data_IF_762891253729
#
_entry.id   IF_762891253729
#
_cell.length_a   1.000
_cell.length_b   1.000
_cell.length_c   1.000
_cell.angle_alpha   90.00
_cell.angle_beta   90.00
_cell.angle_gamma   90.00
#
_symmetry.space_group_name_H-M   'P 1'
#
loop_
_entity.id
_entity.type
_entity.pdbx_description
1 polymer ?
#
# COMPACT_ATOMS: atom_id res chain seq x y z
N UNK A 1 0.02 -41.97 -10.23
CA UNK A 1 -0.28 -40.98 -10.93
C UNK A 1 -1.47 -40.57 -12.00
N UNK A 2 -1.54 -41.84 -12.82
CA UNK A 2 -2.66 -41.83 -13.70
C UNK A 2 -3.98 -42.08 -12.80
N UNK A 3 -3.84 -42.95 -12.11
CA UNK A 3 -5.18 -43.07 -10.62
C UNK A 3 -5.17 -42.14 -9.64
N UNK A 4 -4.43 -41.30 -9.72
CA UNK A 4 -4.41 -39.67 -9.46
C UNK A 4 -5.36 -38.25 -10.25
N UNK A 5 -5.50 -39.26 -11.45
CA UNK A 5 -6.51 -37.83 -12.21
C UNK A 5 -5.26 -37.20 -13.11
N UNK A 6 -3.71 -37.22 -13.32
CA UNK A 6 -3.00 -36.82 -14.52
C UNK A 6 -2.97 -37.57 -15.14
N UNK A 7 -3.17 -37.57 -16.63
CA UNK A 7 -3.36 -38.18 -17.64
C UNK A 7 -1.56 -39.08 -17.67
N UNK A 8 -1.66 -39.27 -19.27
CA UNK A 8 -0.57 -40.11 -19.45
C UNK A 8 0.70 -38.76 -19.63
N UNK A 9 1.39 -39.08 -18.64
CA UNK A 9 2.62 -38.70 -18.09
C UNK A 9 4.30 -38.75 -19.00
N UNK A 10 5.05 -37.81 -19.53
CA UNK A 10 5.76 -37.95 -20.25
C UNK A 10 7.11 -38.26 -19.05
N UNK A 11 8.43 -38.99 -19.35
CA UNK A 11 9.35 -38.97 -18.19
C UNK A 11 10.02 -37.99 -17.44
N UNK A 12 10.08 -36.84 -18.04
CA UNK A 12 10.46 -35.93 -17.75
C UNK A 12 9.11 -35.07 -16.81
N UNK A 13 8.03 -35.44 -16.81
CA UNK A 13 6.84 -34.97 -15.82
C UNK A 13 7.10 -35.67 -14.48
N UNK A 14 7.36 -37.10 -14.91
CA UNK A 14 7.32 -38.04 -13.68
C UNK A 14 8.43 -37.79 -12.81
N UNK A 15 9.90 -37.62 -13.62
CA UNK A 15 10.83 -36.87 -12.67
C UNK A 15 10.72 -35.76 -11.97
N UNK A 16 9.92 -34.64 -12.61
CA UNK A 16 9.67 -33.31 -11.57
C UNK A 16 8.23 -34.28 -11.03
N UNK A 17 7.72 -34.47 -11.23
CA UNK A 17 7.09 -35.26 -9.66
C UNK A 17 7.59 -35.41 -8.49
N UNK A 18 8.25 -36.43 -8.92
CA UNK A 18 9.09 -37.27 -7.94
C UNK A 18 9.90 -36.31 -7.55
N UNK A 19 10.88 -34.94 -8.16
CA UNK A 19 11.69 -34.61 -7.48
C UNK A 19 11.35 -33.97 -6.43
N UNK A 20 9.72 -33.15 -6.45
CA UNK A 20 9.53 -32.39 -5.66
C UNK A 20 8.70 -32.76 -4.66
N UNK A 21 8.84 -34.47 -4.96
CA UNK A 21 7.99 -35.04 -3.96
C UNK A 21 6.34 -34.87 -3.87
N UNK A 22 5.50 -34.93 -4.65
CA UNK A 22 4.42 -34.58 -5.59
C UNK A 22 3.77 -36.21 -5.00
N UNK A 23 2.96 -36.44 -4.39
CA UNK A 23 2.58 -38.01 -4.28
C UNK A 23 1.15 -37.72 -4.58
N UNK A 24 0.29 -39.21 -4.96
CA UNK A 24 -0.79 -39.28 -5.55
C UNK A 24 -1.89 -38.62 -4.38
N UNK A 25 -1.62 -39.00 -3.24
CA UNK A 25 -2.39 -38.43 -1.84
C UNK A 25 -2.62 -37.03 -2.21
N UNK A 26 -1.77 -36.40 -2.74
CA UNK A 26 -1.51 -34.59 -3.02
C UNK A 26 -2.10 -34.30 -4.04
N UNK A 27 -1.96 -34.63 -5.15
CA UNK A 27 -3.37 -34.74 -6.74
C UNK A 27 -4.41 -35.03 -6.26
N UNK A 28 -4.88 -35.79 -5.69
CA UNK A 28 -6.18 -36.56 -5.41
C UNK A 28 -6.99 -35.02 -3.96
N UNK A 29 -6.07 -34.43 -3.07
CA UNK A 29 -6.79 -33.77 -2.55
C UNK A 29 -6.95 -32.54 -3.47
N UNK A 30 -6.05 -32.09 -4.51
CA UNK A 30 -6.39 -30.84 -5.37
C UNK A 30 -7.74 -31.28 -6.41
N UNK A 31 -8.02 -32.51 -6.31
CA UNK A 31 -8.56 -32.66 -7.14
C UNK A 31 -10.12 -32.82 -6.85
N UNK A 32 -10.10 -33.23 -5.24
CA UNK A 32 -11.76 -33.25 -4.36
C UNK A 32 -12.11 -31.63 -4.27
N UNK A 33 -10.94 -30.52 -4.32
CA UNK A 33 -10.96 -29.10 -4.02
C UNK A 33 -11.67 -28.74 -5.79
N UNK A 34 -11.50 -29.79 -6.40
CA UNK A 34 -12.44 -29.61 -8.11
C UNK A 34 -11.36 -28.86 -8.79
N UNK A 35 -10.00 -28.49 -8.99
CA UNK A 35 -8.81 -28.51 -8.95
C UNK A 35 -8.44 -29.09 -10.34
N UNK A 36 -8.12 -29.26 -11.16
CA UNK A 36 -7.86 -30.02 -12.88
C UNK A 36 -6.56 -29.16 -13.12
N UNK A 37 -5.12 -29.56 -12.99
CA UNK A 37 -4.33 -28.98 -13.17
C UNK A 37 -3.33 -29.54 -13.85
N UNK A 38 -2.73 -28.96 -14.52
CA UNK A 38 -1.73 -29.80 -15.30
C UNK A 38 0.02 -29.72 -14.50
N UNK A 39 0.67 -30.59 -14.82
CA UNK A 39 1.72 -31.47 -13.94
C UNK A 39 2.59 -30.02 -13.62
N UNK A 40 3.18 -29.13 -14.44
CA UNK A 40 3.27 -27.67 -14.18
C UNK A 40 2.56 -26.93 -13.46
N UNK A 41 1.72 -26.86 -12.93
CA UNK A 41 1.14 -26.09 -12.36
C UNK A 41 0.94 -26.77 -10.81
N UNK A 42 1.01 -27.98 -10.89
CA UNK A 42 0.64 -29.24 -9.53
C UNK A 42 2.32 -28.86 -9.05
N UNK A 43 3.48 -29.09 -9.99
CA UNK A 43 4.56 -28.83 -9.10
C UNK A 43 4.95 -27.60 -8.59
N UNK A 44 4.92 -26.36 -9.37
CA UNK A 44 4.55 -24.81 -8.67
C UNK A 44 4.18 -24.57 -7.64
N UNK A 45 2.49 -25.45 -7.63
CA UNK A 45 2.16 -25.59 -5.99
C UNK A 45 2.51 -26.06 -4.98
N UNK A 46 3.35 -27.33 -5.14
CA UNK A 46 4.31 -27.90 -4.50
C UNK A 46 5.41 -27.36 -3.74
N UNK A 47 6.13 -26.59 -5.00
CA UNK A 47 7.52 -25.95 -4.93
C UNK A 47 6.90 -24.77 -3.56
N UNK A 48 5.70 -23.90 -3.89
CA UNK A 48 5.48 -23.11 -3.18
C UNK A 48 4.72 -23.11 -1.79
N UNK A 49 4.59 -24.71 -1.38
CA UNK A 49 4.53 -25.12 -0.60
C UNK A 49 2.19 -24.70 -0.14
N UNK A 50 2.05 -24.96 -1.22
CA UNK A 50 0.85 -24.34 -1.23
C UNK A 50 -0.06 -26.10 -0.96
N UNK A 51 -1.26 -26.12 0.14
CA UNK A 51 -1.74 -27.66 0.56
C UNK A 51 -3.30 -27.52 0.16
N UNK A 52 -3.85 -28.70 0.13
CA UNK A 52 -5.04 -28.99 0.15
C UNK A 52 -6.28 -27.71 1.14
N UNK A 53 -5.50 -28.21 1.96
CA UNK A 53 -5.51 -27.57 3.48
C UNK A 53 -5.61 -26.06 3.47
N UNK A 54 -4.85 -25.45 3.04
CA UNK A 54 -4.35 -24.33 2.86
C UNK A 54 -5.48 -23.73 1.94
N UNK A 55 -6.04 -24.48 0.71
CA UNK A 55 -6.96 -23.63 -0.31
C UNK A 55 -8.41 -23.90 0.29
N UNK A 56 -8.76 -25.13 1.29
CA UNK A 56 -10.16 -25.35 1.71
C UNK A 56 -10.29 -24.16 2.69
N UNK A 57 -9.29 -23.65 3.54
CA UNK A 57 -9.13 -22.64 4.60
C UNK A 57 -9.35 -20.95 4.08
N UNK A 58 -8.97 -21.23 2.94
CA UNK A 58 -8.89 -19.83 2.20
C UNK A 58 -10.16 -19.74 1.60
N UNK A 59 -10.97 -20.65 0.49
CA UNK A 59 -12.38 -20.99 0.67
C UNK A 59 -13.34 -20.77 1.56
N UNK A 60 -13.03 -21.63 2.64
CA UNK A 60 -13.95 -21.13 4.13
C UNK A 60 -14.01 -20.02 4.11
N UNK A 61 -12.61 -19.22 3.74
CA UNK A 61 -13.07 -17.56 4.11
C UNK A 61 -13.99 -16.71 2.79
N UNK A 62 -14.20 -17.76 2.23
CA UNK A 62 -15.60 -17.15 1.33
C UNK A 62 -14.61 -16.36 0.08
N UNK A 63 -13.07 -16.82 -0.06
CA UNK A 63 -12.29 -15.95 -1.50
C UNK A 63 -12.73 -17.27 -2.52
N UNK A 64 -12.29 -17.00 -3.64
CA UNK A 64 -12.82 -18.10 -4.77
C UNK A 64 -11.23 -17.19 -5.71
N UNK A 65 -9.97 -17.97 -5.33
CA UNK A 65 -8.83 -17.49 -6.07
C UNK A 65 -8.72 -18.56 -6.93
N UNK A 66 -8.25 -18.21 -8.22
CA UNK A 66 -8.04 -19.49 -9.22
C UNK A 66 -6.44 -19.56 -9.05
N UNK A 67 -5.93 -20.80 -10.00
CA UNK A 67 -4.59 -21.39 -9.68
C UNK A 67 -3.50 -20.28 -9.49
N UNK A 68 -3.78 -19.45 -10.46
CA UNK A 68 -2.50 -18.39 -10.31
C UNK A 68 -2.89 -17.93 -8.99
N UNK A 69 -3.95 -17.35 -8.83
CA UNK A 69 -4.12 -16.28 -7.50
C UNK A 69 -3.43 -16.99 -6.24
N UNK A 70 -4.01 -18.35 -6.63
CA UNK A 70 -3.40 -19.59 -5.10
C UNK A 70 -2.11 -19.40 -5.43
N UNK A 71 -1.13 -19.46 -5.67
CA UNK A 71 0.24 -19.67 -5.91
C UNK A 71 0.73 -17.90 -5.35
N UNK A 72 0.27 -17.14 -6.18
CA UNK A 72 0.76 -15.77 -5.46
C UNK A 72 0.48 -15.59 -4.31
N UNK A 73 -0.84 -15.83 -3.62
CA UNK A 73 -1.36 -15.64 -2.18
C UNK A 73 0.08 -16.32 -0.94
N UNK A 74 0.51 -17.57 -1.52
CA UNK A 74 1.38 -18.25 -1.28
C UNK A 74 2.50 -17.49 -0.76
N UNK A 75 2.64 -17.53 -2.06
CA UNK A 75 4.14 -16.61 -2.36
C UNK A 75 4.03 -15.20 -1.91
N UNK A 76 3.15 -14.28 -1.42
CA UNK A 76 3.08 -13.36 -0.70
C UNK A 76 3.04 -13.61 0.94
N UNK A 77 2.77 -14.74 1.55
CA UNK A 77 2.56 -15.12 2.60
C UNK A 77 0.84 -14.58 2.92
N UNK A 78 0.12 -14.32 2.15
CA UNK A 78 -1.36 -14.32 2.27
C UNK A 78 -1.90 -15.46 3.16
N UNK A 79 -1.97 -15.87 4.09
CA UNK A 79 -2.18 -17.04 5.20
C UNK A 79 -3.64 -16.81 5.58
N UNK A 80 -4.46 -17.68 5.83
CA UNK A 80 -5.79 -17.42 6.99
C UNK A 80 -6.23 -16.72 7.81
N UNK A 81 -5.02 -16.68 8.52
CA UNK A 81 -4.66 -16.18 9.72
C UNK A 81 -5.36 -14.34 9.58
N UNK A 82 -3.98 -13.92 7.83
CA UNK A 82 -3.70 -12.73 7.71
C UNK A 82 -5.63 -12.54 7.10
N UNK A 83 -5.88 -12.92 6.62
CA UNK A 83 -7.57 -13.12 5.81
C UNK A 83 -8.13 -12.47 6.74
N UNK A 84 -8.35 -13.11 7.53
CA UNK A 84 -8.97 -13.16 8.67
C UNK A 84 -8.56 -11.60 9.74
N UNK A 85 -7.57 -11.64 10.56
CA UNK A 85 -7.37 -10.27 10.70
C UNK A 85 -7.60 -8.90 9.96
N UNK A 86 -7.31 -9.18 8.60
CA UNK A 86 -7.76 -7.60 8.28
C UNK A 86 -9.36 -7.79 7.96
N UNK A 87 -9.98 -8.87 8.00
CA UNK A 87 -11.45 -8.71 7.87
C UNK A 87 -12.27 -8.34 9.06
N UNK A 88 -11.09 -8.74 10.35
CA UNK A 88 -11.47 -8.49 12.27
C UNK A 88 -11.24 -6.92 11.99
N UNK A 89 -10.36 -6.30 11.29
CA UNK A 89 -10.00 -5.10 11.03
C UNK A 89 -11.20 -4.19 10.28
N UNK A 90 -12.22 -5.21 9.62
CA UNK A 90 -13.35 -4.53 8.87
C UNK A 90 -13.22 -4.28 7.86
N UNK A 91 -12.02 -4.97 6.78
CA UNK A 91 -12.04 -4.74 5.16
C UNK A 91 -12.60 -6.41 4.83
N UNK A 92 -13.04 -6.09 3.36
CA UNK A 92 -13.68 -7.44 2.87
C UNK A 92 -12.67 -7.30 1.24
N UNK A 93 -11.70 -7.13 1.34
CA UNK A 93 -10.93 -7.19 0.52
C UNK A 93 -11.18 -8.52 -0.86
N UNK A 94 -10.77 -8.34 -2.14
CA UNK A 94 -10.83 -9.48 -2.83
C UNK A 94 -9.40 -10.21 -2.70
N UNK A 95 -9.37 -10.82 -3.38
CA UNK A 95 -8.01 -12.23 -4.04
C UNK A 95 -7.02 -11.04 -4.43
N UNK A 96 -6.76 -10.22 -4.80
CA UNK A 96 -6.11 -9.46 -5.77
C UNK A 96 -5.26 -7.90 -4.82
N UNK A 97 -6.84 -7.63 -3.95
CA UNK A 97 -6.39 -6.90 -3.12
C UNK A 97 -5.35 -7.19 -1.52
N UNK A 98 -5.61 -8.76 -1.33
CA UNK A 98 -4.67 -9.38 -0.14
C UNK A 98 -3.62 -9.51 -0.85
N UNK A 99 -3.12 -9.58 -2.03
CA UNK A 99 -1.91 -10.00 -2.84
C UNK A 99 -1.17 -8.64 -2.27
N UNK A 100 -1.56 -7.53 -2.85
CA UNK A 100 -1.46 -6.12 -3.39
C UNK A 100 -0.97 -5.56 -1.80
N UNK A 101 -1.50 -5.85 -0.88
CA UNK A 101 -1.99 -5.34 0.69
C UNK A 101 -0.28 -6.04 1.22
N UNK A 102 -0.18 -7.57 1.00
CA UNK A 102 0.81 -8.27 1.70
C UNK A 102 2.08 -7.34 0.98
N UNK A 103 2.14 -7.00 -0.67
CA UNK A 103 3.34 -6.80 -0.82
C UNK A 103 3.97 -5.17 -0.57
N UNK A 104 2.99 -4.94 -0.46
CA UNK A 104 2.98 -3.51 0.80
C UNK A 104 3.20 -3.74 1.93
N UNK A 105 3.04 -4.97 2.83
CA UNK A 105 3.37 -4.79 4.25
C UNK A 105 2.47 -3.98 4.41
N UNK A 106 1.09 -4.16 4.41
CA UNK A 106 -0.41 -3.69 5.25
C UNK A 106 -0.43 -4.91 6.30
N UNK A 107 -0.49 -4.40 7.28
CA UNK A 107 -1.33 -5.37 8.63
C UNK A 107 -2.62 -5.01 8.90
N UNK A 108 -3.12 -5.55 9.83
CA UNK A 108 -4.13 -5.59 10.23
C UNK A 108 -4.27 -4.58 11.47
N UNK A 109 -3.18 -4.42 12.19
CA UNK A 109 -2.92 -3.41 13.17
C UNK A 109 -2.95 -1.77 12.52
N UNK A 110 -1.89 -2.13 11.21
CA UNK A 110 -2.10 -1.10 10.55
C UNK A 110 -3.35 -0.67 10.13
N UNK A 111 -3.87 -1.40 10.14
CA UNK A 111 -5.68 -0.83 9.13
C UNK A 111 -6.52 -0.24 10.69
N UNK A 112 -5.96 -0.90 11.83
CA UNK A 112 -6.95 -0.73 12.95
C UNK A 112 -6.57 0.82 13.32
N UNK A 113 -5.08 0.95 13.32
CA UNK A 113 -4.71 1.87 13.65
C UNK A 113 -5.18 3.57 12.31
N UNK A 114 -5.35 2.51 11.45
CA UNK A 114 -6.12 4.49 10.63
C UNK A 114 -7.17 4.76 10.99
N UNK A 115 -8.48 3.85 11.21
CA UNK A 115 -9.60 3.71 12.15
C UNK A 115 -9.81 4.52 13.08
N UNK A 116 -8.87 4.40 14.10
CA UNK A 116 -8.36 4.79 15.27
C UNK A 116 -7.54 6.28 15.42
N UNK A 117 -7.14 6.63 13.74
CA UNK A 117 -7.25 7.98 13.92
C UNK A 117 -8.75 8.84 12.78
N UNK A 118 -9.29 7.90 13.23
CA UNK A 118 -10.72 8.30 12.93
C UNK A 118 -10.47 8.62 10.70
N UNK A 119 -9.48 7.70 9.86
CA UNK A 119 -9.80 7.57 8.63
C UNK A 119 -10.68 6.45 8.64
N UNK A 120 -11.18 6.69 6.90
CA UNK A 120 -12.20 5.06 6.49
C UNK A 120 -11.32 4.91 5.25
N UNK A 121 -10.14 4.41 4.80
CA UNK A 121 -9.63 4.06 3.46
C UNK A 121 -10.05 2.46 3.18
N UNK A 122 -10.16 2.36 1.58
CA UNK A 122 -11.26 1.38 1.02
C UNK A 122 -9.85 0.86 0.85
N UNK A 123 -9.66 -0.54 0.36
CA UNK A 123 -8.26 -1.51 0.19
C UNK A 123 -6.81 -1.04 -0.80
N UNK A 124 -7.76 -0.35 -1.71
CA UNK A 124 -6.48 0.83 -2.71
C UNK A 124 -6.00 1.88 -2.12
N UNK A 125 -6.75 2.40 -1.29
CA UNK A 125 -6.33 3.58 -0.17
C UNK A 125 -5.40 3.14 0.61
N UNK A 126 -5.74 1.91 1.71
CA UNK A 126 -4.64 1.33 2.24
C UNK A 126 -3.50 1.17 1.50
N UNK A 127 -3.52 0.77 0.26
CA UNK A 127 -2.45 0.11 -0.45
C UNK A 127 -1.39 1.77 -0.79
N UNK A 128 -2.23 2.28 -1.46
CA UNK A 128 -1.42 3.87 -1.73
C UNK A 128 -0.89 4.79 -0.71
N UNK A 129 -1.26 4.77 0.66
CA UNK A 129 -0.85 5.22 1.94
C UNK A 129 0.42 4.57 2.30
N UNK A 130 0.31 3.07 2.30
CA UNK A 130 1.34 2.42 2.59
C UNK A 130 2.89 2.56 1.92
N UNK A 131 2.67 3.14 0.00
CA UNK A 131 3.51 2.66 -1.30
C UNK A 131 3.78 4.29 -0.82
N UNK A 132 3.09 5.43 -0.55
CA UNK A 132 3.78 6.85 0.09
C UNK A 132 4.05 6.70 1.31
N UNK A 133 4.51 5.79 2.35
CA UNK A 133 4.74 5.93 3.83
C UNK A 133 3.88 6.99 4.63
N UNK A 134 2.73 6.32 4.07
CA UNK A 134 1.57 7.78 5.25
C UNK A 134 1.87 6.60 6.73
N UNK A 135 2.52 6.30 7.49
CA UNK A 135 2.42 5.80 8.60
C UNK A 135 1.90 6.33 9.49
N UNK A 136 1.59 5.80 10.85
CA UNK A 136 0.58 6.37 12.02
C UNK A 136 1.24 7.55 13.07
N UNK A 137 2.74 7.43 12.71
CA UNK A 137 3.37 8.72 13.24
C UNK A 137 3.04 9.86 12.59
N UNK A 138 3.07 9.75 11.00
CA UNK A 138 3.04 11.07 10.65
C UNK A 138 1.69 11.38 10.27
N UNK A 139 0.57 10.49 10.33
CA UNK A 139 -0.59 10.65 10.59
C UNK A 139 -0.61 11.57 12.02
N UNK A 140 -0.82 11.19 13.21
CA UNK A 140 -0.90 12.06 14.34
C UNK A 140 0.01 12.99 14.67
N UNK A 141 1.11 13.53 14.00
CA UNK A 141 2.04 14.53 13.47
C UNK A 141 1.15 15.40 12.73
N UNK A 142 0.52 15.54 11.87
CA UNK A 142 -0.26 16.35 11.23
C UNK A 142 -1.15 16.50 11.81
N UNK A 143 -2.03 15.19 12.65
CA UNK A 143 -3.30 15.99 13.83
C UNK A 143 -2.70 16.78 14.70
N UNK A 144 -2.19 16.79 15.09
CA UNK A 144 -1.11 17.49 16.65
C UNK A 144 -1.14 18.66 16.13
N UNK A 145 -1.01 19.04 14.84
CA UNK A 145 -0.68 20.40 14.10
C UNK A 145 -2.01 20.97 14.35
N UNK A 146 -3.44 20.58 13.81
CA UNK A 146 -4.69 20.78 13.98
C UNK A 146 -5.24 20.73 12.85
N UNK A 147 -4.65 19.69 11.91
CA UNK A 147 -5.07 19.18 10.69
C UNK A 147 -5.83 18.03 10.16
N UNK A 148 -6.82 17.85 9.84
CA UNK A 148 -7.75 16.31 9.55
C UNK A 148 -7.93 16.18 8.29
N UNK A 149 -6.53 16.14 7.62
CA UNK A 149 -6.70 15.36 5.80
C UNK A 149 -7.51 14.42 6.00
N UNK A 150 -7.88 14.07 4.48
CA UNK A 150 -8.70 13.13 4.11
C UNK A 150 -7.80 11.63 3.80
N UNK A 151 -7.79 10.82 3.41
CA UNK A 151 -6.99 9.81 2.74
C UNK A 151 -5.92 10.30 1.72
N UNK A 152 -6.71 10.97 0.98
CA UNK A 152 -6.19 11.68 -0.86
C UNK A 152 -5.39 12.26 -0.61
N UNK A 153 -5.63 13.59 0.24
CA UNK A 153 -5.10 14.48 0.89
C UNK A 153 -3.38 14.17 1.72
N UNK A 154 -3.61 13.01 2.67
CA UNK A 154 -2.02 12.40 3.09
C UNK A 154 -1.59 11.57 2.09
N UNK A 155 -2.07 10.94 0.95
CA UNK A 155 -0.99 10.56 0.14
C UNK A 155 -0.75 11.32 -0.74
N UNK A 156 -1.33 12.82 -1.24
CA UNK A 156 -1.30 13.81 -1.47
C UNK A 156 -0.05 14.77 -1.30
N UNK A 157 -0.08 15.07 0.20
CA UNK A 157 1.16 15.63 1.19
C UNK A 157 2.40 14.33 1.27
N UNK A 158 2.33 13.52 1.02
CA UNK A 158 3.31 12.66 1.09
C UNK A 158 4.30 12.66 0.14
N UNK A 159 3.31 12.62 -1.17
CA UNK A 159 4.10 12.55 -2.86
C UNK A 159 4.64 13.78 -2.67
N UNK A 160 4.12 15.25 -2.47
CA UNK A 160 4.85 16.39 -2.38
C UNK A 160 6.20 16.50 -1.38
N UNK A 161 5.97 15.82 -0.64
CA UNK A 161 7.03 15.74 0.67
C UNK A 161 7.43 16.76 1.99
N UNK A 162 5.47 16.93 2.02
CA UNK A 162 4.99 18.12 2.95
C UNK A 162 5.23 16.84 4.31
N UNK A 163 6.32 17.67 5.13
CA UNK A 163 6.44 16.99 6.44
C UNK A 163 5.84 18.11 7.75
N UNK A 164 5.78 17.24 8.90
CA UNK A 164 5.12 17.94 10.11
C UNK A 164 6.08 19.09 10.23
N UNK A 165 7.61 19.42 9.60
CA UNK A 165 8.25 20.55 10.16
C UNK A 165 8.07 21.63 9.13
N UNK A 166 7.71 21.36 7.89
CA UNK A 166 7.17 22.42 7.01
C UNK A 166 5.66 23.30 7.27
N UNK A 167 5.08 22.17 7.66
CA UNK A 167 3.38 22.92 8.34
C UNK A 167 3.69 23.67 9.61
N UNK A 168 4.92 23.07 10.42
CA UNK A 168 5.54 24.39 12.14
C UNK A 168 5.96 25.59 10.80
N UNK A 169 6.76 25.44 10.08
CA UNK A 169 7.47 26.53 9.75
C UNK A 169 6.44 27.73 8.86
N UNK A 170 5.87 27.20 7.99
CA UNK A 170 4.80 28.00 7.76
C UNK A 170 4.07 28.41 8.91
N UNK A 171 3.60 28.04 9.73
CA UNK A 171 2.78 28.48 10.81
C UNK A 171 3.44 29.00 11.87
N UNK A 172 4.64 29.12 12.25
CA UNK A 172 5.44 29.97 12.71
C UNK A 172 6.13 31.47 12.17
N UNK A 173 6.14 31.13 10.44
CA UNK A 173 6.09 32.69 9.44
C UNK A 173 4.62 33.48 9.86
N UNK A 174 3.39 32.90 10.79
CA UNK A 174 1.94 33.53 10.96
C UNK A 174 1.18 33.04 9.97
N UNK A 175 1.41 32.32 8.47
CA UNK A 175 0.86 32.11 7.67
C UNK A 175 -0.68 31.18 8.13
N UNK A 176 -1.57 31.44 7.53
CA UNK A 176 -2.94 30.38 7.47
C UNK A 176 -2.77 29.69 6.10
N UNK A 177 -2.99 28.48 5.77
CA UNK A 177 -3.13 27.93 4.77
C UNK A 177 -4.13 26.49 4.84
N UNK A 178 -5.19 26.21 3.85
CA UNK A 178 -5.60 24.88 3.95
C UNK A 178 -4.64 23.56 3.19
N UNK A 179 -5.39 22.82 3.04
CA UNK A 179 -4.73 21.14 2.36
C UNK A 179 -4.16 21.73 1.34
N UNK A 180 -5.04 22.30 -0.15
CA UNK A 180 -4.71 23.12 -1.07
C UNK A 180 -3.74 23.53 -1.36
N UNK A 181 -3.68 24.69 -0.59
CA UNK A 181 -3.10 25.64 -0.29
C UNK A 181 -1.27 25.22 0.28
N UNK A 182 -1.25 24.40 1.21
CA UNK A 182 -0.17 23.71 1.95
C UNK A 182 0.81 22.48 0.13
N UNK A 183 -0.19 21.85 -0.25
CA UNK A 183 0.26 21.31 -0.87
C UNK A 183 0.86 22.24 -2.35
N UNK A 184 0.21 22.59 -2.97
CA UNK A 184 0.82 24.09 -4.13
C UNK A 184 1.97 24.64 -3.46
N UNK A 185 1.79 24.94 -2.44
CA UNK A 185 2.96 25.79 -2.01
C UNK A 185 4.45 24.77 -2.23
N UNK A 186 4.20 23.77 -1.71
CA UNK A 186 5.12 22.67 -2.03
C UNK A 186 5.56 22.34 -3.11
N UNK A 187 4.52 22.57 -4.02
CA UNK A 187 5.14 21.80 -5.60
C UNK A 187 5.75 23.51 -5.99
N UNK A 188 5.36 23.97 -5.66
CA UNK A 188 6.01 25.53 -6.28
C UNK A 188 7.61 25.97 -5.67
N UNK A 189 7.65 25.00 -5.03
CA UNK A 189 9.08 25.21 -3.75
C UNK A 189 8.64 25.95 -2.95
N UNK A 190 7.96 26.62 -2.14
CA UNK A 190 8.11 27.89 -1.48
C UNK A 190 8.71 27.12 0.04
N UNK A 191 9.58 27.28 0.43
CA UNK A 191 10.60 26.93 1.33
C UNK A 191 10.40 27.86 2.88
N UNK A 192 10.73 27.02 3.66
CA UNK A 192 10.73 27.72 4.86
C UNK A 192 12.24 29.09 4.76
N UNK A 193 13.14 28.92 4.13
CA UNK A 193 14.40 29.62 3.31
C UNK A 193 13.80 30.93 2.57
N UNK A 194 13.14 29.97 1.68
CA UNK A 194 12.04 31.40 0.49
C UNK A 194 11.20 32.26 1.86
N UNK A 195 11.02 31.94 2.24
CA UNK A 195 9.87 32.32 3.13
C UNK A 195 10.53 33.53 3.96
N UNK A 196 11.69 33.14 4.78
CA UNK A 196 12.79 34.13 5.43
C UNK A 196 13.48 34.79 4.69
N UNK A 197 13.26 34.72 2.92
CA UNK A 197 14.39 35.62 2.54
C UNK A 197 13.50 36.71 1.98
N UNK A 198 11.73 36.51 1.60
CA UNK A 198 11.13 37.15 1.51
C UNK A 198 11.06 38.32 2.15
N UNK A 199 10.69 37.47 3.63
CA UNK A 199 10.58 38.56 4.74
C UNK A 199 11.94 39.62 4.84
N UNK A 200 13.30 39.20 4.69
CA UNK A 200 14.13 40.07 4.99
C UNK A 200 14.50 40.82 3.86
N UNK A 201 13.55 40.80 2.51
CA UNK A 201 13.32 41.58 0.78
C UNK A 201 12.09 43.03 1.48
N UNK A 202 11.40 42.84 2.90
CA UNK A 202 10.82 44.04 3.50
C UNK A 202 9.29 43.31 3.29
N UNK A 203 9.38 42.16 2.25
CA UNK A 203 7.36 41.97 2.19
C UNK A 203 6.56 41.67 3.44
N UNK A 204 5.53 42.40 3.20
CA UNK A 204 4.92 41.96 4.44
C UNK A 204 3.13 41.80 3.73
N UNK A 205 2.77 41.40 5.27
CA UNK A 205 1.23 40.57 4.84
C UNK A 205 1.32 39.68 3.79
N UNK A 206 2.50 38.31 4.08
CA UNK A 206 2.57 37.33 3.26
C UNK A 206 1.40 36.30 3.19
N UNK A 207 0.76 36.00 2.48
CA UNK A 207 -0.17 34.60 2.06
C UNK A 207 0.75 33.37 1.74
N UNK A 208 0.03 32.58 1.44
CA UNK A 208 1.20 31.63 0.80
C UNK A 208 0.59 31.81 -0.59
N UNK A 209 -0.43 32.37 -1.36
CA UNK A 209 -0.44 32.69 -2.53
C UNK A 209 0.53 33.49 -3.59
N UNK A 210 0.39 35.03 -2.31
CA UNK A 210 1.50 35.70 -2.69
C UNK A 210 2.62 35.01 -2.88
N UNK A 211 3.52 34.23 -1.97
CA UNK A 211 4.59 33.40 -1.74
C UNK A 211 4.71 32.49 -2.84
N UNK A 212 3.77 31.87 -3.37
CA UNK A 212 4.04 31.69 -4.68
C UNK A 212 3.78 32.08 -6.01
N UNK A 213 3.58 33.23 -5.83
CA UNK A 213 3.67 33.50 -6.78
C UNK A 213 4.68 34.63 -7.20
N UNK A 214 5.65 35.02 -5.81
CA UNK A 214 6.78 35.80 -6.16
C UNK A 214 7.80 34.85 -5.94
N UNK A 215 7.53 33.09 -5.88
CA UNK A 215 8.25 31.86 -6.42
C UNK A 215 8.37 31.83 -7.77
N UNK A 216 6.92 31.75 -8.59
CA UNK A 216 6.86 31.88 -10.12
C UNK A 216 7.65 32.84 -10.90
N UNK A 217 7.35 34.02 -10.15
CA UNK A 217 8.23 34.81 -11.07
C UNK A 217 9.13 35.34 -11.23
N UNK A 218 10.31 34.59 -9.57
CA UNK A 218 11.71 35.09 -9.83
C UNK A 218 12.27 35.51 -9.36
N UNK A 219 11.56 36.89 -8.92
CA UNK A 219 11.44 38.12 -8.26
C UNK A 219 12.72 37.87 -6.98
N UNK A 220 12.74 36.51 -6.78
CA UNK A 220 13.53 36.29 -5.23
C UNK A 220 15.01 35.73 -5.66
N UNK A 221 15.28 35.51 -6.72
CA UNK A 221 16.02 34.58 -7.74
C UNK A 221 17.06 35.58 -7.88
N UNK A 222 16.78 36.72 -8.93
CA UNK A 222 17.75 37.33 -9.17
C UNK A 222 18.47 38.26 -7.62
N UNK A 223 20.37 37.71 -7.79
CA UNK A 223 20.74 38.70 -7.01
C UNK A 223 21.30 40.03 -7.16
N UNK A 224 19.92 41.11 -8.07
CA UNK A 224 19.71 42.31 -8.64
C UNK A 224 19.36 42.90 -6.70
N UNK A 225 20.09 43.70 -6.00
CA UNK A 225 20.09 44.61 -5.23
C UNK A 225 18.45 45.63 -5.33
N UNK A 226 17.28 45.03 -5.06
CA UNK A 226 16.08 45.97 -5.14
C UNK A 226 16.67 47.10 -3.65
#
# INVERSE_FOLDING_TARGET
MKAAGLGDLTVDELVSLKIQNVTPEYIRGLHELGLHLDVDTVVSMKIQGVTPEYIHEVRELGLTPDDDQIVGMKIQGVTPDYVRGIRDAGFKPDVDQLISMRIQGVTPEYVRALREQGLQPDGDDVVSMRIQHVDIEYIRAIHALGFKPTVDEFVSMRIQGVTPEYIKALQAAGLTFDMEELVDARIQGVTAEFIAKAAKHGFKNLTLEKLIQLKQTGVLDSEADI
#
